data_IF_906706581287
#
_entry.id   IF_906706581287
#
_cell.length_a   1.000
_cell.length_b   1.000
_cell.length_c   1.000
_cell.angle_alpha   90.00
_cell.angle_beta   90.00
_cell.angle_gamma   90.00
#
_symmetry.space_group_name_H-M   'P 1'
#
loop_
_entity.id
_entity.type
_entity.pdbx_description
1 polymer ?
#
# COMPACT_ATOMS: atom_id res chain seq x y z
N UNK A 1 -24.23 3.60 9.23
CA UNK A 1 -23.09 5.01 8.69
C UNK A 1 -22.27 4.46 7.68
N UNK A 2 -21.50 4.39 7.13
CA UNK A 2 -20.05 4.71 6.15
C UNK A 2 -18.92 5.77 6.65
N UNK A 3 -17.65 5.34 7.23
CA UNK A 3 -16.39 6.32 6.82
C UNK A 3 -16.05 5.82 6.06
N UNK A 4 -15.60 6.39 4.72
CA UNK A 4 -14.66 6.93 4.14
C UNK A 4 -13.41 7.27 3.90
N UNK A 5 -12.64 6.89 4.09
CA UNK A 5 -10.69 7.56 3.96
C UNK A 5 -10.58 7.48 3.03
N UNK A 6 -10.04 8.45 2.19
CA UNK A 6 -9.68 9.07 1.05
C UNK A 6 -7.52 9.14 1.42
N UNK A 7 -6.75 8.65 0.29
CA UNK A 7 -5.61 8.46 0.90
C UNK A 7 -5.14 7.64 2.51
N UNK A 8 -5.55 6.83 2.16
CA UNK A 8 -5.34 5.87 3.39
C UNK A 8 -4.16 5.45 3.71
N UNK A 9 -3.28 5.70 3.11
CA UNK A 9 -1.93 5.07 3.10
C UNK A 9 -1.22 6.21 3.91
N UNK A 10 -2.02 7.00 4.69
CA UNK A 10 -1.10 7.86 5.31
C UNK A 10 -1.23 7.58 6.80
N UNK A 11 -2.11 6.40 6.78
CA UNK A 11 -2.81 5.70 8.12
C UNK A 11 -1.92 4.54 8.25
N UNK A 12 -0.64 4.12 7.27
CA UNK A 12 -0.31 2.73 7.89
C UNK A 12 0.52 3.06 9.10
N UNK A 13 1.14 4.12 9.62
CA UNK A 13 2.02 4.26 10.59
C UNK A 13 1.16 4.08 11.99
N UNK A 14 1.49 3.10 12.89
CA UNK A 14 0.14 2.47 13.92
C UNK A 14 0.67 4.09 15.14
N UNK A 15 2.17 4.74 14.79
CA UNK A 15 2.44 5.25 15.98
C UNK A 15 1.97 6.51 15.96
N UNK A 16 0.78 7.39 15.09
CA UNK A 16 0.50 8.61 15.17
C UNK A 16 -0.63 8.99 16.40
N UNK A 17 -1.13 9.74 17.00
CA UNK A 17 -1.90 9.75 17.31
C UNK A 17 -3.58 10.23 16.49
N UNK A 18 -3.20 10.26 15.03
CA UNK A 18 -4.58 10.36 14.13
C UNK A 18 -4.50 8.81 13.55
N UNK A 19 -3.76 7.87 13.65
CA UNK A 19 -4.12 6.69 13.62
C UNK A 19 -4.96 6.27 14.54
N UNK A 20 -4.69 6.45 16.07
CA UNK A 20 -5.57 5.69 17.10
C UNK A 20 -6.81 6.45 17.08
N UNK A 21 -7.25 7.94 16.86
CA UNK A 21 -8.25 8.80 16.76
C UNK A 21 -9.56 8.24 15.30
N UNK A 22 -8.69 7.69 14.24
CA UNK A 22 -9.23 7.04 13.31
C UNK A 22 -10.19 5.79 13.11
N UNK A 23 -8.90 4.89 14.37
CA UNK A 23 -9.40 3.74 14.59
C UNK A 23 -10.74 3.68 15.45
N UNK A 24 -10.52 4.56 16.71
CA UNK A 24 -11.20 5.03 17.13
C UNK A 24 -13.05 5.16 16.40
N UNK A 25 -13.05 6.28 15.47
CA UNK A 25 -13.92 6.45 15.11
C UNK A 25 -14.95 5.04 13.79
N UNK A 26 -13.38 4.79 13.55
CA UNK A 26 -14.04 3.08 12.52
C UNK A 26 -14.63 1.95 13.55
N UNK A 27 -14.16 2.15 14.63
CA UNK A 27 -14.36 0.67 15.48
C UNK A 27 -15.71 0.91 16.67
N UNK A 28 -15.84 2.42 16.96
CA UNK A 28 -16.88 2.55 17.71
C UNK A 28 -18.21 2.29 17.42
N UNK A 29 -18.88 1.66 17.78
CA UNK A 29 -20.40 1.07 17.19
C UNK A 29 -21.40 2.27 16.89
N UNK A 30 -22.08 2.27 16.12
CA UNK A 30 -23.11 2.79 15.88
C UNK A 30 -23.84 3.15 17.24
N UNK A 31 -24.24 4.59 17.78
CA UNK A 31 -25.18 4.80 18.54
C UNK A 31 -26.32 5.58 17.82
N UNK A 32 -27.76 4.63 17.42
CA UNK A 32 -28.84 5.24 17.15
C UNK A 32 -29.65 5.32 17.78
N UNK A 33 -30.68 5.77 18.76
CA UNK A 33 -31.37 5.63 19.51
C UNK A 33 -32.79 5.06 18.22
N UNK A 34 -33.11 4.00 18.31
CA UNK A 34 -34.18 3.82 17.39
C UNK A 34 -34.00 2.22 15.85
N UNK A 35 -32.86 2.68 15.65
CA UNK A 35 -32.56 1.60 14.60
C UNK A 35 -31.15 0.62 15.42
N UNK A 36 -31.84 -0.80 15.08
CA UNK A 36 -30.07 -1.78 15.36
C UNK A 36 -28.84 -1.25 16.12
N UNK A 37 -29.29 -1.05 17.68
CA UNK A 37 -28.17 -0.88 18.72
C UNK A 37 -27.15 -1.87 18.64
N UNK A 38 -25.85 -1.25 18.13
CA UNK A 38 -24.60 -2.04 18.27
C UNK A 38 -24.01 -2.47 17.22
N UNK A 39 -24.61 -1.82 15.58
CA UNK A 39 -23.66 -2.38 14.66
C UNK A 39 -22.67 -1.64 13.96
N UNK A 40 -21.69 -2.30 14.21
CA UNK A 40 -20.30 -1.65 13.46
C UNK A 40 -20.69 -0.79 12.19
N UNK A 41 -19.81 0.26 12.15
CA UNK A 41 -20.42 1.10 10.52
C UNK A 41 -18.92 0.41 9.13
N UNK A 42 -19.35 0.72 8.61
CA UNK A 42 -18.87 0.08 7.52
C UNK A 42 -17.64 0.92 6.86
N UNK A 43 -16.62 0.98 6.40
CA UNK A 43 -15.29 1.13 6.38
C UNK A 43 -15.10 1.19 5.46
N UNK A 44 -14.74 2.21 4.50
CA UNK A 44 -13.89 2.19 3.08
C UNK A 44 -12.85 2.98 2.76
N UNK A 45 -11.74 2.22 2.72
CA UNK A 45 -10.32 3.43 2.27
C UNK A 45 -9.96 2.83 1.54
N UNK A 46 -9.38 4.38 0.67
CA UNK A 46 -9.40 4.65 -0.80
C UNK A 46 -7.83 4.90 -0.63
N UNK A 47 -7.11 3.76 -1.72
CA UNK A 47 -5.92 4.25 -1.57
C UNK A 47 -5.17 3.57 -2.85
N UNK A 48 -4.15 4.50 -3.37
CA UNK A 48 -3.31 4.31 -5.12
C UNK A 48 -2.38 3.08 -4.41
N UNK A 49 -2.38 2.86 -3.51
CA UNK A 49 -1.15 1.42 -3.74
C UNK A 49 -1.09 1.04 -1.98
N UNK A 50 -1.86 0.10 -1.96
CA UNK A 50 -2.50 -0.06 -0.59
C UNK A 50 -1.09 -1.83 0.01
N UNK A 51 -0.75 -1.31 -0.83
CA UNK A 51 0.46 -3.08 -0.84
C UNK A 51 2.03 -2.67 -1.55
N UNK A 52 2.38 -1.14 -1.05
CA UNK A 52 3.37 -0.75 -1.37
C UNK A 52 4.95 -1.01 -0.91
N UNK A 53 4.75 -1.15 0.13
CA UNK A 53 5.48 -1.14 1.49
C UNK A 53 6.22 -2.23 2.42
N UNK A 54 5.85 -2.20 4.21
CA UNK A 54 5.92 -3.21 4.56
C UNK A 54 4.51 -4.26 5.02
N UNK A 55 4.85 -5.59 5.11
CA UNK A 55 3.64 -6.23 5.06
C UNK A 55 2.62 -5.53 6.42
N UNK A 56 3.53 -5.07 7.84
CA UNK A 56 2.90 -4.29 9.05
C UNK A 56 2.16 -3.14 8.22
N UNK A 57 2.33 -2.30 7.41
CA UNK A 57 1.55 -1.23 6.66
C UNK A 57 0.15 -1.33 6.43
N UNK A 58 0.06 -2.96 5.89
CA UNK A 58 -1.20 -3.53 5.47
C UNK A 58 -1.98 -3.79 6.59
N UNK A 59 -1.61 -4.55 7.61
CA UNK A 59 -1.58 -5.06 8.53
C UNK A 59 -2.33 -3.61 9.51
N UNK A 60 -1.65 -2.79 9.38
CA UNK A 60 -1.87 -1.34 10.20
C UNK A 60 -3.54 -1.09 9.44
N UNK A 61 -3.59 -0.59 8.23
CA UNK A 61 -4.68 -0.25 7.48
C UNK A 61 -5.71 -1.34 7.57
N UNK A 62 -5.40 -2.75 7.78
CA UNK A 62 -6.32 -3.84 8.17
C UNK A 62 -7.20 -3.45 9.78
N UNK A 63 -6.56 -3.25 10.59
CA UNK A 63 -6.41 -2.95 12.14
C UNK A 63 -7.28 -1.52 12.23
N UNK A 64 -7.22 -0.93 11.61
CA UNK A 64 -8.31 0.24 11.55
C UNK A 64 -9.99 -0.04 11.80
N UNK A 65 -10.16 -0.90 11.13
CA UNK A 65 -11.77 -1.59 11.00
C UNK A 65 -11.87 -2.84 11.54
N UNK A 66 -11.05 -3.99 11.65
CA UNK A 66 -10.77 -5.28 11.69
C UNK A 66 -10.73 -5.45 13.13
N UNK A 67 -11.19 -6.75 13.82
CA UNK A 67 -10.57 -6.68 14.93
C UNK A 67 -9.61 -7.74 14.57
N UNK A 68 -8.49 -7.69 15.90
CA UNK A 68 -7.04 -8.59 15.58
C UNK A 68 -7.13 -9.74 15.81
N UNK A 69 -8.25 -10.75 16.57
CA UNK A 69 -8.09 -12.13 16.97
C UNK A 69 -9.56 -12.61 16.52
N UNK A 70 -10.53 -11.87 16.03
CA UNK A 70 -11.50 -12.19 15.34
C UNK A 70 -11.80 -11.21 14.14
N UNK A 71 -10.94 -11.57 12.93
CA UNK A 71 -11.48 -11.15 11.98
C UNK A 71 -12.46 -11.57 10.87
N UNK A 72 -12.97 -10.93 10.56
CA UNK A 72 -14.13 -10.95 9.27
C UNK A 72 -13.89 -11.47 7.67
N UNK A 73 -12.62 -11.62 7.96
CA UNK A 73 -11.68 -12.04 6.57
C UNK A 73 -12.14 -13.52 6.48
N UNK A 74 -12.33 -13.98 5.16
CA UNK A 74 -12.47 -15.40 5.11
C UNK A 74 -10.77 -15.93 4.91
N UNK A 75 -10.96 -17.14 5.73
CA UNK A 75 -10.23 -17.77 5.88
C UNK A 75 -8.90 -16.99 7.01
N UNK A 76 -9.05 -15.71 7.43
CA UNK A 76 -7.87 -15.26 8.38
C UNK A 76 -9.04 -14.77 9.44
N UNK A 77 -8.88 -15.62 10.39
CA UNK A 77 -9.29 -15.24 12.02
C UNK A 77 -8.24 -14.45 12.93
N UNK A 78 -7.59 -14.57 12.92
CA UNK A 78 -6.28 -13.59 13.42
C UNK A 78 -5.22 -13.05 12.64
N UNK A 79 -5.28 -11.65 12.48
CA UNK A 79 -4.65 -10.82 12.13
C UNK A 79 -3.17 -11.03 11.85
N UNK A 80 -2.68 -10.48 13.24
CA UNK A 80 -1.28 -10.99 13.82
C UNK A 80 -0.58 -11.78 13.78
N UNK A 81 -1.13 -13.37 13.98
CA UNK A 81 -0.41 -14.60 13.97
C UNK A 81 -0.48 -14.58 12.31
N UNK A 82 -1.67 -14.31 11.69
CA UNK A 82 -1.15 -14.09 9.93
C UNK A 82 -0.05 -13.75 9.65
N UNK A 83 0.45 -12.33 9.72
CA UNK A 83 0.93 -11.18 9.70
C UNK A 83 2.62 -11.71 10.16
N UNK A 84 2.74 -12.32 10.86
CA UNK A 84 4.03 -12.58 11.88
C UNK A 84 4.79 -12.88 11.03
N UNK A 85 4.69 -14.63 10.09
CA UNK A 85 5.65 -15.08 9.34
C UNK A 85 5.88 -14.16 7.86
N UNK A 86 4.75 -13.34 7.84
CA UNK A 86 5.37 -12.20 6.32
C UNK A 86 6.17 -11.22 6.59
N UNK A 87 5.73 -10.69 7.98
CA UNK A 87 6.58 -9.37 8.36
C UNK A 87 8.25 -9.77 8.78
N UNK A 88 8.38 -11.29 9.36
CA UNK A 88 9.69 -11.79 9.76
C UNK A 88 10.06 -12.10 8.44
N UNK A 89 9.68 -12.92 7.38
CA UNK A 89 10.43 -12.99 5.97
C UNK A 89 10.52 -11.65 5.58
N UNK A 90 10.12 -10.49 5.43
CA UNK A 90 10.19 -9.14 4.56
C UNK A 90 11.43 -8.60 5.18
N UNK A 91 11.78 -8.91 6.87
CA UNK A 91 12.34 -8.15 7.74
C UNK A 91 14.13 -8.72 7.43
N UNK A 92 14.22 -10.33 7.07
CA UNK A 92 15.06 -10.76 6.40
C UNK A 92 15.22 -10.72 5.57
N UNK A 93 14.77 -10.34 4.38
CA UNK A 93 15.11 -10.19 3.25
C UNK A 93 15.62 -8.73 3.09
N UNK A 94 14.78 -7.70 3.68
CA UNK A 94 15.54 -6.31 3.91
C UNK A 94 16.94 -6.08 4.42
N UNK A 95 17.16 -7.43 5.39
CA UNK A 95 18.66 -7.14 6.49
C UNK A 95 19.65 -7.95 5.11
N UNK A 96 19.07 -8.83 4.40
CA UNK A 96 20.19 -9.70 3.24
C UNK A 96 20.14 -8.34 2.48
N UNK A 97 18.79 -8.01 1.88
CA UNK A 97 19.78 -7.09 1.30
C UNK A 97 20.62 -5.64 1.39
N UNK A 98 20.98 -5.43 2.63
CA UNK A 98 21.41 -4.14 3.47
C UNK A 98 23.00 -4.80 3.66
N UNK A 99 23.35 -5.91 3.32
CA UNK A 99 24.80 -6.82 3.47
C UNK A 99 25.04 -6.99 2.12
N UNK A 100 24.09 -6.92 0.60
CA UNK A 100 24.77 -7.07 -0.16
C UNK A 100 25.36 -5.69 -0.93
N UNK A 101 26.38 -5.22 -0.41
CA UNK A 101 26.68 -3.59 -0.86
C UNK A 101 26.43 -3.79 -2.36
N UNK A 102 27.29 -4.88 -3.28
CA UNK A 102 27.52 -4.54 -4.33
C UNK A 102 26.58 -4.88 -5.35
N UNK A 103 25.10 -5.24 -4.79
CA UNK A 103 23.80 -5.22 -5.32
C UNK A 103 23.94 -6.53 -6.01
N UNK A 104 24.68 -7.83 -6.69
CA UNK A 104 25.00 -9.15 -6.93
C UNK A 104 23.60 -9.87 -7.15
N UNK A 105 22.64 -9.76 -5.90
CA UNK A 105 21.55 -10.47 -5.77
C UNK A 105 19.97 -9.51 -5.99
N UNK A 106 20.62 -8.61 -6.69
CA UNK A 106 19.24 -7.69 -6.60
C UNK A 106 17.86 -8.43 -7.43
N UNK A 107 18.26 -9.56 -8.16
CA UNK A 107 17.15 -10.11 -9.44
C UNK A 107 16.67 -11.13 -8.22
N UNK A 108 17.50 -11.75 -7.63
CA UNK A 108 16.94 -12.95 -6.62
C UNK A 108 15.98 -11.97 -5.09
N UNK A 109 16.32 -10.70 -4.71
CA UNK A 109 15.47 -10.01 -3.93
C UNK A 109 14.50 -9.38 -4.35
N UNK A 110 14.54 -9.28 -5.49
CA UNK A 110 13.23 -8.75 -6.43
C UNK A 110 12.12 -9.79 -6.43
N UNK A 111 12.73 -11.30 -7.17
CA UNK A 111 11.67 -12.56 -6.92
C UNK A 111 11.12 -12.60 -5.89
N UNK A 112 11.95 -12.85 -4.36
CA UNK A 112 11.40 -13.50 -3.47
C UNK A 112 10.40 -12.21 -2.48
N UNK A 113 10.92 -11.23 -2.93
CA UNK A 113 10.09 -9.89 -2.44
C UNK A 113 8.28 -10.06 -3.20
N UNK A 114 8.62 -10.55 -4.72
CA UNK A 114 7.33 -10.46 -5.88
C UNK A 114 6.59 -11.85 -5.04
N UNK A 115 7.36 -12.52 -4.69
CA UNK A 115 6.66 -14.24 -4.29
C UNK A 115 5.81 -14.12 -2.67
N UNK A 116 6.24 -12.95 -1.76
CA UNK A 116 5.75 -13.05 -1.31
C UNK A 116 4.74 -11.74 -0.89
N UNK A 117 4.91 -10.93 -1.53
CA UNK A 117 3.24 -9.72 -1.93
C UNK A 117 2.36 -10.20 -2.79
N UNK A 118 2.93 -11.93 -3.67
CA UNK A 118 2.16 -12.30 -4.18
C UNK A 118 1.24 -13.29 -3.41
N UNK A 119 1.68 -14.05 -2.15
CA UNK A 119 0.65 -14.61 -1.33
C UNK A 119 -0.23 -13.41 -0.34
N UNK A 120 0.63 -12.38 0.19
CA UNK A 120 -0.34 -11.40 0.65
C UNK A 120 -1.39 -11.15 -0.08
N UNK A 121 -1.07 -11.03 -1.26
CA UNK A 121 -2.07 -10.59 -2.49
C UNK A 121 -3.75 -11.35 -2.21
N UNK A 122 -2.91 -12.74 -2.71
CA UNK A 122 -3.98 -13.68 -2.64
C UNK A 122 -4.87 -14.27 -1.46
N UNK A 123 -4.17 -14.23 -0.82
CA UNK A 123 -4.92 -14.51 0.91
C UNK A 123 -5.29 -13.50 1.61
N UNK A 124 -5.09 -12.32 1.44
CA UNK A 124 -5.83 -11.24 1.95
C UNK A 124 -6.42 -9.99 1.12
N UNK A 125 -5.42 -9.45 -0.02
CA UNK A 125 -6.07 -8.41 -0.69
C UNK A 125 -7.09 -8.79 -1.53
N UNK A 126 -6.92 -9.70 -2.22
CA UNK A 126 -8.23 -9.80 -3.47
C UNK A 126 -8.92 -10.17 -2.68
N UNK A 127 -9.14 -10.52 -1.31
CA UNK A 127 -10.89 -10.65 -0.56
C UNK A 127 -11.28 -9.73 0.14
N UNK A 128 -10.37 -8.54 0.16
CA UNK A 128 -10.98 -7.19 0.85
C UNK A 128 -10.95 -6.04 0.04
N UNK A 129 -10.11 -6.17 -1.31
CA UNK A 129 -10.28 -4.76 -2.11
C UNK A 129 -10.69 -4.86 -3.30
N UNK A 130 -11.42 -3.97 -3.52
CA UNK A 130 -11.89 -3.28 -5.18
C UNK A 130 -10.65 -2.83 -5.99
N UNK A 131 -9.84 -3.54 -7.47
CA UNK A 131 -8.69 -3.24 -7.91
C UNK A 131 -9.29 -2.69 -8.94
N UNK A 132 -9.24 -1.93 -9.39
CA UNK A 132 -9.27 -0.97 -11.29
C UNK A 132 -8.29 -0.44 -11.52
N UNK A 133 -7.52 -1.31 -12.45
CA UNK A 133 -6.31 -0.78 -13.34
C UNK A 133 -6.44 0.29 -14.53
N UNK A 134 -6.05 0.90 -14.93
CA UNK A 134 -6.40 0.96 -16.75
C UNK A 134 -6.20 -0.22 -17.64
N UNK A 135 -5.27 -1.30 -17.35
CA UNK A 135 -5.96 -2.46 -18.54
C UNK A 135 -6.98 -3.40 -18.20
N UNK A 136 -7.94 -3.35 -16.74
CA UNK A 136 -9.00 -3.56 -16.30
C UNK A 136 -10.12 -2.74 -17.16
N UNK A 137 -10.12 -1.21 -17.10
CA UNK A 137 -11.06 -0.64 -17.94
C UNK A 137 -10.64 -0.59 -19.28
N UNK A 138 -9.67 -0.90 -19.95
CA UNK A 138 -9.41 -1.07 -20.88
C UNK A 138 -9.88 -2.33 -21.46
N UNK A 139 -9.90 -3.40 -20.86
CA UNK A 139 -10.67 -4.29 -21.66
C UNK A 139 -11.45 -5.29 -20.95
N UNK A 140 -12.21 -4.81 -20.16
CA UNK A 140 -14.21 -4.78 -19.13
C UNK A 140 -14.78 -4.29 -20.60
N UNK A 141 -15.41 -5.04 -21.26
CA UNK A 141 -16.60 -4.24 -22.32
C UNK A 141 -17.77 -3.28 -22.30
N UNK A 142 -18.02 -3.10 -20.72
CA UNK A 142 -19.19 -2.41 -20.32
C UNK A 142 -18.27 -0.94 -19.79
N UNK A 143 -16.64 -0.76 -19.57
CA UNK A 143 -15.95 0.43 -19.38
C UNK A 143 -14.95 0.88 -20.40
N UNK A 144 -14.78 -0.28 -21.69
CA UNK A 144 -14.41 0.60 -22.81
C UNK A 144 -15.58 0.44 -23.37
N UNK A 145 -16.71 0.52 -23.76
CA UNK A 145 -17.64 1.23 -24.65
C UNK A 145 -17.78 2.42 -24.16
N UNK A 146 -18.05 2.59 -22.56
CA UNK A 146 -18.07 3.75 -22.18
C UNK A 146 -16.95 4.77 -22.24
N UNK A 147 -15.77 4.50 -22.32
CA UNK A 147 -14.29 5.12 -22.63
C UNK A 147 -14.85 5.59 -24.27
N UNK A 148 -14.68 4.79 -25.42
CA UNK A 148 -15.34 4.70 -26.66
C UNK A 148 -16.01 6.29 -26.82
N UNK A 149 -16.99 5.92 -26.25
CA UNK A 149 -18.32 6.43 -26.32
C UNK A 149 -18.05 8.35 -25.55
N UNK A 150 -17.27 8.44 -24.92
CA UNK A 150 -16.63 9.57 -24.15
C UNK A 150 -15.05 9.90 -24.56
N UNK A 151 -14.89 9.26 -26.00
CA UNK A 151 -13.58 9.42 -26.63
C UNK A 151 -12.38 9.58 -25.93
N UNK A 152 -12.57 9.48 -24.70
CA UNK A 152 -11.11 9.06 -23.84
C UNK A 152 -9.70 7.85 -24.01
N UNK A 153 -8.82 8.71 -23.84
CA UNK A 153 -7.85 7.90 -24.28
C UNK A 153 -6.92 7.94 -23.27
N UNK A 154 -6.36 6.79 -23.14
CA UNK A 154 -5.32 6.82 -22.13
C UNK A 154 -4.01 7.04 -22.52
N UNK A 155 -2.82 8.15 -21.75
CA UNK A 155 -1.54 8.60 -22.48
C UNK A 155 -0.87 6.69 -22.79
N UNK A 156 -0.02 7.22 -23.77
CA UNK A 156 0.98 5.52 -23.16
C UNK A 156 2.37 6.62 -22.90
N UNK A 157 2.63 5.32 -21.73
CA UNK A 157 4.00 5.89 -20.87
C UNK A 157 5.22 5.52 -21.69
N UNK A 158 6.13 6.30 -21.83
CA UNK A 158 7.27 5.89 -22.34
C UNK A 158 8.12 5.70 -21.64
N UNK A 159 9.61 4.78 -21.70
CA UNK A 159 10.32 4.90 -20.99
C UNK A 159 11.01 6.39 -20.53
N UNK A 160 11.64 6.65 -19.26
CA UNK A 160 12.17 7.96 -19.33
C UNK A 160 13.36 8.07 -19.60
N UNK A 161 13.56 9.15 -21.07
CA UNK A 161 14.55 9.72 -21.32
C UNK A 161 15.89 10.05 -20.10
N UNK A 162 16.96 9.64 -20.22
CA UNK A 162 18.25 9.80 -19.58
C UNK A 162 18.34 11.48 -19.88
N UNK A 163 18.14 12.56 -18.89
CA UNK A 163 18.80 13.63 -18.96
C UNK A 163 19.94 13.82 -18.76
N UNK A 164 21.20 14.27 -19.28
CA UNK A 164 22.65 14.02 -19.22
C UNK A 164 22.77 15.69 -19.52
N UNK A 165 23.37 15.68 -18.63
CA UNK A 165 23.95 17.59 -18.30
C UNK A 165 25.15 17.45 -17.47
N UNK A 166 26.09 18.59 -18.08
CA UNK A 166 27.43 18.35 -17.57
C UNK A 166 27.41 19.79 -16.95
N UNK A 167 28.02 19.60 -15.21
CA UNK A 167 28.12 20.91 -14.74
C UNK A 167 29.51 21.54 -15.16
N UNK A 168 29.18 23.09 -15.71
CA UNK A 168 30.81 23.33 -15.51
C UNK A 168 31.36 23.54 -14.43
N UNK A 169 32.69 24.47 -14.74
CA UNK A 169 33.75 23.73 -13.42
C UNK A 169 33.24 24.35 -12.16
N UNK A 170 32.96 25.56 -12.87
CA UNK A 170 32.62 26.02 -11.08
C UNK A 170 31.55 26.00 -10.45
N UNK A 171 30.77 25.26 -10.84
CA UNK A 171 29.28 24.31 -10.74
C UNK A 171 29.44 23.01 -10.01
N UNK A 172 30.66 22.65 -10.57
CA UNK A 172 31.24 20.84 -10.34
C UNK A 172 31.79 20.94 -9.11
N UNK A 173 32.77 22.14 -8.74
CA UNK A 173 33.73 22.20 -7.68
C UNK A 173 32.38 22.43 -6.40
N UNK A 174 31.35 23.70 -6.83
CA UNK A 174 30.50 23.60 -5.79
C UNK A 174 29.21 22.26 -5.16
N UNK A 175 28.83 21.65 -6.87
CA UNK A 175 28.41 20.63 -6.13
C UNK A 175 29.32 19.11 -5.05
N UNK A 176 30.36 18.90 -5.25
CA UNK A 176 31.05 18.18 -4.37
C UNK A 176 31.74 18.48 -3.27
N UNK A 177 31.85 19.96 -3.00
CA UNK A 177 32.44 20.68 -1.75
C UNK A 177 30.62 20.39 -1.05
N UNK A 178 29.91 21.14 -1.56
CA UNK A 178 28.68 20.89 -1.10
C UNK A 178 28.10 19.04 -0.55
N UNK A 179 28.06 18.42 -1.57
CA UNK A 179 27.92 16.56 -0.97
C UNK A 179 28.86 16.56 0.51
N UNK A 180 30.39 17.33 0.28
CA UNK A 180 31.19 16.68 1.62
C UNK A 180 31.10 17.35 2.52
N UNK A 181 29.94 18.09 2.72
CA UNK A 181 29.17 18.32 4.18
C UNK A 181 28.08 17.80 4.44
N UNK A 182 27.52 17.49 3.55
CA UNK A 182 26.19 16.84 4.03
C UNK A 182 26.75 15.53 4.49
N UNK A 183 25.80 15.22 5.90
CA UNK A 183 26.40 13.68 6.51
C UNK A 183 25.68 12.94 6.15
#
# INVERSE_FOLDING_TARGET
DLVIVDEAHNFRGATAGRYDDLQLICKTPRINEGLVKGHHKKVMLLSATPLNNRPTDLLNLLLLFQNARYSTIEGIQNLPVTFSPWIEEYDKLMRERKLDKYNERNAEFAKRTDDLYEKIRTQVIDKVTVRRTRNNIKNVPAYKKDLDDQHIVFPDILPPNELMYELNGGLNDLFYSTMAILP
#
